data_IF_820578891396
#
_entry.id   IF_820578891396
#
_cell.length_a   1.000
_cell.length_b   1.000
_cell.length_c   1.000
_cell.angle_alpha   90.00
_cell.angle_beta   90.00
_cell.angle_gamma   90.00
#
_symmetry.space_group_name_H-M   'P 1'
#
loop_
_entity.id
_entity.type
_entity.pdbx_description
1 polymer ?
#
# COMPACT_ATOMS: atom_id res chain seq x y z
N UNK A 1 15.68 33.37 9.56
CA UNK A 1 15.23 32.42 11.13
C UNK A 1 15.17 31.06 10.73
N UNK A 2 16.42 30.43 11.21
CA UNK A 2 16.21 29.16 11.22
C UNK A 2 14.78 28.43 11.86
N UNK A 3 13.78 27.84 10.39
CA UNK A 3 12.70 26.74 11.32
C UNK A 3 13.29 25.80 12.28
N UNK A 4 13.00 26.28 13.40
CA UNK A 4 13.37 24.57 14.28
C UNK A 4 12.33 24.05 14.25
N UNK A 5 12.81 22.64 13.96
CA UNK A 5 12.43 21.06 13.07
C UNK A 5 10.89 21.07 13.89
N UNK A 6 10.02 20.65 13.55
CA UNK A 6 8.57 20.07 14.08
C UNK A 6 9.31 19.47 15.09
N UNK A 7 8.91 19.45 16.52
CA UNK A 7 8.88 18.69 17.45
C UNK A 7 8.64 16.93 17.69
N UNK A 8 9.57 16.31 17.67
CA UNK A 8 8.77 14.71 17.28
C UNK A 8 7.93 14.29 18.40
N UNK A 9 7.04 14.02 18.20
CA UNK A 9 6.19 13.43 19.25
C UNK A 9 6.73 11.59 19.95
N UNK A 10 6.59 11.74 21.55
CA UNK A 10 7.14 10.70 22.34
C UNK A 10 6.43 9.15 21.80
N UNK A 11 5.46 9.07 21.25
CA UNK A 11 4.95 7.72 20.39
C UNK A 11 4.68 8.20 18.92
N UNK A 12 4.88 7.38 18.19
CA UNK A 12 4.68 7.77 16.54
C UNK A 12 3.31 6.55 16.34
N UNK A 13 2.19 7.46 15.74
CA UNK A 13 1.47 6.67 15.34
C UNK A 13 1.78 6.31 13.58
N UNK A 14 1.61 4.93 13.60
CA UNK A 14 1.81 4.33 11.78
C UNK A 14 0.59 3.62 11.20
N UNK A 15 0.05 4.46 10.32
CA UNK A 15 -0.89 4.00 9.20
C UNK A 15 -0.03 3.20 8.15
N UNK A 16 -0.30 2.03 7.90
CA UNK A 16 -0.06 1.45 6.48
C UNK A 16 -1.13 1.21 5.61
N UNK A 17 -0.76 1.76 4.03
CA UNK A 17 -1.18 1.65 3.13
C UNK A 17 -0.93 0.69 2.39
N UNK A 18 -1.55 -0.15 1.61
CA UNK A 18 -1.35 -1.61 1.00
C UNK A 18 -1.88 -1.60 -0.25
N UNK A 19 -0.98 -1.20 -1.32
CA UNK A 19 -1.49 -1.16 -2.89
C UNK A 19 -1.84 -2.89 -3.01
N UNK A 20 -2.82 -3.52 -2.62
CA UNK A 20 -2.74 -4.60 -2.71
C UNK A 20 -2.38 -5.45 -4.49
N UNK A 21 -2.26 -4.94 -5.11
CA UNK A 21 -1.95 -4.95 -6.87
C UNK A 21 -0.69 -5.38 -6.72
N UNK A 22 0.20 -4.29 -6.25
CA UNK A 22 1.39 -4.12 -6.49
C UNK A 22 1.80 -5.42 -5.20
N UNK A 23 1.25 -4.93 -3.80
CA UNK A 23 2.09 -5.95 -2.97
C UNK A 23 1.66 -8.12 -3.28
N UNK A 24 0.37 -8.33 -4.12
CA UNK A 24 0.83 -9.32 -4.91
C UNK A 24 1.23 -9.89 -5.71
N UNK A 25 1.66 -8.93 -6.69
CA UNK A 25 2.69 -9.11 -7.56
C UNK A 25 4.41 -9.74 -6.86
N UNK A 26 4.62 -8.42 -5.79
CA UNK A 26 5.94 -9.02 -5.20
C UNK A 26 6.03 -10.06 -4.58
N UNK A 27 5.04 -10.59 -3.53
CA UNK A 27 5.03 -11.20 -2.67
C UNK A 27 4.78 -12.23 -4.26
N UNK A 28 4.27 -12.54 -5.25
CA UNK A 28 4.92 -13.93 -6.21
C UNK A 28 6.33 -13.71 -6.77
N UNK A 29 6.80 -12.76 -7.05
CA UNK A 29 8.43 -12.39 -7.16
C UNK A 29 8.79 -13.05 -6.70
N UNK A 30 8.64 -12.60 -5.15
CA UNK A 30 9.59 -12.91 -3.95
C UNK A 30 9.38 -14.09 -3.23
N UNK A 31 8.51 -14.92 -3.42
CA UNK A 31 7.94 -16.28 -2.47
C UNK A 31 7.66 -17.25 -3.33
N UNK A 32 7.09 -16.82 -4.56
CA UNK A 32 6.63 -17.81 -5.41
C UNK A 32 5.00 -18.19 -5.24
N UNK A 33 4.62 -17.07 -4.40
CA UNK A 33 2.68 -17.17 -4.33
C UNK A 33 2.47 -15.48 -3.96
N UNK A 34 1.26 -15.27 -4.19
CA UNK A 34 0.85 -13.92 -3.88
C UNK A 34 0.13 -13.60 -2.47
N UNK A 35 -0.21 -15.20 -1.57
CA UNK A 35 -1.02 -15.04 -1.03
C UNK A 35 -0.60 -14.90 0.62
N UNK A 36 -0.16 -13.59 0.54
CA UNK A 36 0.17 -12.58 1.76
C UNK A 36 -1.02 -11.80 2.31
N UNK A 37 -1.24 -12.71 3.88
CA UNK A 37 -2.17 -11.53 4.56
C UNK A 37 -1.90 -10.17 5.23
N UNK A 38 -2.43 -9.08 4.49
CA UNK A 38 -1.75 -7.75 5.24
C UNK A 38 -2.23 -7.65 6.49
N UNK A 39 -2.74 -8.30 7.29
CA UNK A 39 -3.35 -8.17 8.78
C UNK A 39 -1.80 -8.89 9.13
N UNK A 40 -1.29 -9.47 8.64
CA UNK A 40 0.44 -10.03 9.15
C UNK A 40 1.24 -9.03 9.03
N UNK A 41 1.20 -7.75 8.13
CA UNK A 41 1.91 -7.13 8.00
C UNK A 41 1.88 -5.99 9.50
N UNK A 42 0.92 -6.35 10.41
CA UNK A 42 0.67 -5.53 11.51
C UNK A 42 2.17 -5.73 11.84
N UNK A 43 2.27 -7.19 12.35
CA UNK A 43 2.82 -7.95 13.09
C UNK A 43 4.81 -7.62 12.48
N UNK A 44 5.04 -7.62 11.37
CA UNK A 44 6.07 -7.24 10.38
C UNK A 44 6.51 -5.59 10.25
N UNK A 45 5.46 -4.75 10.40
CA UNK A 45 5.83 -3.43 10.81
C UNK A 45 6.13 -2.81 12.17
N UNK A 46 4.83 -3.54 13.25
CA UNK A 46 5.32 -3.16 14.77
C UNK A 46 6.05 -4.14 15.38
N UNK A 47 6.49 -5.09 15.11
CA UNK A 47 7.21 -6.02 16.00
C UNK A 47 8.61 -6.06 15.37
N UNK A 48 8.60 -5.86 14.27
CA UNK A 48 10.27 -6.23 13.82
C UNK A 48 11.31 -4.76 13.64
N UNK A 49 10.78 -3.53 13.16
CA UNK A 49 10.98 -2.29 12.80
C UNK A 49 10.74 -0.69 13.33
N UNK A 50 9.91 -0.79 14.21
CA UNK A 50 9.03 0.31 14.70
C UNK A 50 9.90 0.57 15.63
N UNK A 51 10.55 -0.09 16.59
CA UNK A 51 10.81 0.46 17.31
C UNK A 51 10.18 0.73 18.63
N UNK A 52 10.74 1.09 20.04
CA UNK A 52 9.69 1.09 21.45
C UNK A 52 8.56 2.45 21.32
N UNK A 53 9.00 3.77 20.70
CA UNK A 53 8.41 4.69 20.38
C UNK A 53 7.26 4.62 19.45
N UNK A 54 6.91 3.81 18.67
CA UNK A 54 5.80 3.60 17.49
C UNK A 54 4.68 2.65 18.17
N UNK A 55 2.96 3.06 17.61
CA UNK A 55 1.96 2.36 17.68
C UNK A 55 1.12 2.17 16.05
N UNK A 56 1.26 0.55 16.45
CA UNK A 56 0.13 0.73 14.70
C UNK A 56 -1.54 0.87 14.76
N UNK A 57 -1.68 1.97 14.53
CA UNK A 57 -3.36 2.65 14.19
C UNK A 57 -4.08 1.86 13.32
N UNK A 58 -3.51 1.82 12.25
CA UNK A 58 -4.49 0.91 11.05
C UNK A 58 -3.77 0.81 9.77
N UNK A 59 -4.48 -0.76 9.42
CA UNK A 59 -3.95 -0.76 7.99
C UNK A 59 -5.04 -0.58 7.47
N UNK A 60 -4.51 -0.02 6.41
CA UNK A 60 -5.38 0.24 5.42
C UNK A 60 -5.43 -0.69 3.72
N UNK A 61 -6.28 -1.79 2.87
CA UNK A 61 -5.59 -1.88 2.01
C UNK A 61 -6.90 -2.02 0.95
N UNK A 62 -5.93 -1.91 -0.37
CA UNK A 62 -6.60 -0.74 -1.27
C UNK A 62 -6.28 -2.08 -2.57
N UNK A 63 -7.85 -2.90 -3.40
CA UNK A 63 -7.44 -3.39 -4.67
C UNK A 63 -8.52 -3.08 -6.02
N UNK A 64 -8.21 -3.85 -6.94
CA UNK A 64 -8.84 -4.11 -7.82
C UNK A 64 -9.82 -5.55 -7.40
N UNK A 65 -10.94 -5.51 -7.71
CA UNK A 65 -11.71 -6.54 -7.78
C UNK A 65 -12.61 -6.85 -8.61
N UNK A 66 -12.06 -8.28 -10.03
CA UNK A 66 -12.86 -8.48 -11.00
C UNK A 66 -14.17 -8.56 -10.89
N UNK A 67 -15.00 -8.45 -11.96
CA UNK A 67 -16.59 -7.93 -11.88
C UNK A 67 -17.39 -9.47 -12.08
N UNK A 68 -18.34 -9.28 -11.36
CA UNK A 68 -18.79 -10.98 -11.14
C UNK A 68 -19.39 -11.46 -12.59
N UNK A 69 -19.64 -10.27 -13.26
CA UNK A 69 -20.37 -10.94 -14.61
C UNK A 69 -18.80 -11.62 -15.50
N UNK A 70 -18.10 -11.22 -15.09
CA UNK A 70 -16.85 -11.45 -16.27
C UNK A 70 -16.07 -12.89 -15.60
N UNK A 71 -15.31 -12.48 -13.85
CA UNK A 71 -14.64 -13.21 -13.21
C UNK A 71 -15.19 -13.92 -12.36
N UNK A 72 -16.48 -14.24 -11.91
CA UNK A 72 -17.41 -14.56 -11.09
C UNK A 72 -16.43 -15.55 -9.58
N UNK A 73 -15.68 -16.24 -9.89
CA UNK A 73 -14.87 -17.41 -9.22
C UNK A 73 -14.00 -16.29 -8.14
N UNK A 74 -13.12 -15.31 -9.06
CA UNK A 74 -12.02 -14.44 -8.66
C UNK A 74 -12.52 -13.30 -7.85
N UNK A 75 -13.74 -12.93 -8.42
CA UNK A 75 -14.36 -12.08 -7.67
C UNK A 75 -14.93 -12.67 -6.63
N UNK A 76 -15.74 -13.73 -6.10
CA UNK A 76 -16.26 -14.39 -4.97
C UNK A 76 -14.91 -14.64 -4.35
N UNK A 77 -14.06 -15.18 -4.42
CA UNK A 77 -12.41 -15.50 -3.58
C UNK A 77 -11.79 -13.86 -3.25
N UNK A 78 -11.98 -12.76 -3.94
CA UNK A 78 -11.16 -11.46 -3.61
C UNK A 78 -12.19 -10.87 -2.57
N UNK A 79 -13.65 -11.36 -2.97
CA UNK A 79 -14.45 -10.73 -1.87
C UNK A 79 -14.61 -11.71 -0.48
N UNK A 80 -14.64 -12.68 -0.31
CA UNK A 80 -13.99 -13.75 1.19
C UNK A 80 -12.95 -12.98 1.48
N UNK A 81 -12.01 -12.79 0.63
CA UNK A 81 -10.36 -12.05 0.83
C UNK A 81 -10.41 -10.97 2.09
N UNK A 82 -11.76 -10.17 1.59
CA UNK A 82 -11.16 -9.09 1.70
C UNK A 82 -12.24 -8.51 3.55
N UNK A 83 -13.58 -9.59 2.94
CA UNK A 83 -14.32 -9.77 4.38
C UNK A 83 -13.27 -10.27 5.67
N UNK A 84 -12.43 -11.39 5.25
CA UNK A 84 -11.86 -11.56 6.24
C UNK A 84 -10.82 -10.64 6.83
N UNK A 85 -10.14 -9.94 5.82
CA UNK A 85 -9.45 -8.75 6.17
C UNK A 85 -9.88 -7.95 7.51
N UNK A 86 -11.23 -7.14 6.67
CA UNK A 86 -12.00 -6.28 7.85
C UNK A 86 -12.63 -6.78 9.15
N UNK A 87 -12.68 -8.44 9.21
CA UNK A 87 -12.94 -8.69 10.51
C UNK A 87 -11.94 -8.53 11.12
N UNK A 88 -10.68 -8.94 11.01
CA UNK A 88 -9.73 -8.83 11.70
C UNK A 88 -8.92 -7.10 11.46
N UNK A 89 -9.67 -6.50 11.25
CA UNK A 89 -9.53 -5.18 11.49
C UNK A 89 -8.59 -4.03 10.70
N UNK A 90 -8.53 -4.67 9.25
CA UNK A 90 -7.63 -4.14 8.05
C UNK A 90 -8.79 -3.29 7.31
N UNK A 91 -8.66 -1.94 7.17
CA UNK A 91 -9.74 -1.04 6.68
C UNK A 91 -9.17 -1.36 4.97
N UNK A 92 -10.45 -1.80 4.29
CA UNK A 92 -10.49 -2.45 2.91
C UNK A 92 -10.93 -1.39 1.83
N UNK A 93 -10.65 -1.22 0.82
CA UNK A 93 -11.06 -0.02 -0.43
C UNK A 93 -10.92 -0.85 -1.62
N UNK A 94 -12.43 -1.53 -2.42
CA UNK A 94 -12.00 -1.83 -3.36
C UNK A 94 -12.88 -1.52 -4.56
N UNK A 95 -12.48 -1.48 -5.79
CA UNK A 95 -13.28 -1.24 -7.36
C UNK A 95 -13.36 -2.06 -8.00
N UNK A 96 -14.46 -2.28 -8.57
CA UNK A 96 -14.33 -3.16 -9.78
C UNK A 96 -13.37 -2.80 -10.91
N UNK A 97 -12.55 -4.00 -11.25
CA UNK A 97 -11.66 -3.67 -12.66
C UNK A 97 -12.39 -3.37 -14.05
N UNK A 98 -12.25 -2.22 -14.60
CA UNK A 98 -12.81 -2.07 -15.66
C UNK A 98 -11.74 -2.71 -17.12
N UNK A 99 -12.56 -3.45 -17.76
CA UNK A 99 -12.60 -4.34 -18.93
C UNK A 99 -12.13 -3.43 -20.10
N UNK A 100 -11.00 -3.04 -21.01
CA UNK A 100 -11.00 -2.75 -22.33
C UNK A 100 -10.16 -3.73 -23.10
N UNK A 101 -10.50 -3.84 -24.36
CA UNK A 101 -9.91 -4.75 -25.24
C UNK A 101 -8.40 -3.52 -25.33
N UNK A 102 -7.65 -3.93 -25.32
CA UNK A 102 -6.22 -3.56 -25.92
C UNK A 102 -5.38 -4.22 -26.83
N UNK A 103 -4.29 -3.56 -27.99
CA UNK A 103 -3.78 -4.77 -28.64
C UNK A 103 -2.21 -4.63 -27.71
N UNK A 104 -1.53 -5.88 -27.83
CA UNK A 104 -0.42 -6.30 -27.20
C UNK A 104 0.40 -6.47 -28.42
N UNK A 105 1.93 -6.17 -28.34
CA UNK A 105 2.66 -7.01 -28.86
C UNK A 105 3.35 -8.08 -28.62
N UNK A 106 3.32 -9.57 -29.37
CA UNK A 106 3.61 -10.91 -28.88
C UNK A 106 4.47 -11.34 -30.22
N UNK A 107 5.24 -11.48 -30.18
CA UNK A 107 6.25 -12.17 -31.34
C UNK A 107 6.06 -11.93 -32.43
N UNK A 108 6.35 -10.63 -32.81
CA UNK A 108 6.23 -9.44 -33.94
C UNK A 108 4.56 -9.05 -34.38
N UNK A 109 3.81 -10.25 -33.72
CA UNK A 109 2.26 -10.18 -34.06
C UNK A 109 1.64 -8.92 -32.83
N UNK A 110 0.39 -8.33 -33.40
CA UNK A 110 -0.07 -7.38 -32.69
C UNK A 110 -1.48 -8.11 -32.35
N UNK A 111 -2.11 -8.99 -31.30
CA UNK A 111 -3.24 -9.54 -30.70
C UNK A 111 -4.05 -8.38 -30.04
N UNK A 112 -5.31 -8.62 -29.85
CA UNK A 112 -6.56 -7.75 -29.61
C UNK A 112 -6.69 -8.73 -28.24
N UNK A 113 -6.14 -8.39 -26.64
CA UNK A 113 -7.00 -8.48 -25.22
C UNK A 113 -7.60 -7.89 -24.80
N UNK A 114 -8.37 -8.73 -24.03
CA UNK A 114 -9.29 -8.33 -22.81
C UNK A 114 -8.62 -7.91 -21.60
N UNK A 115 -7.93 -6.60 -21.43
CA UNK A 115 -7.11 -6.56 -19.87
C UNK A 115 -8.27 -5.82 -19.16
N UNK A 116 -8.33 -6.72 -17.86
CA UNK A 116 -9.02 -5.53 -16.87
C UNK A 116 -7.90 -4.84 -15.82
N UNK A 117 -8.29 -3.28 -16.16
CA UNK A 117 -7.46 -2.27 -15.80
C UNK A 117 -8.18 -1.74 -14.08
N UNK A 118 -6.99 -1.43 -13.52
CA UNK A 118 -7.56 -0.96 -12.12
C UNK A 118 -7.73 0.28 -12.11
N UNK A 119 -8.57 1.31 -12.08
CA UNK A 119 -9.09 2.79 -12.54
C UNK A 119 -9.29 3.32 -11.32
N UNK A 120 -8.59 4.28 -10.74
CA UNK A 120 -8.66 5.32 -9.29
C UNK A 120 -8.40 4.48 -8.17
N UNK A 121 -7.99 3.05 -7.71
CA UNK A 121 -7.32 2.81 -6.81
C UNK A 121 -6.42 3.80 -6.26
N UNK A 122 -5.12 3.83 -7.00
CA UNK A 122 -4.33 4.90 -6.69
C UNK A 122 -4.58 5.67 -7.10
N UNK A 123 -5.57 6.69 -7.23
CA UNK A 123 -6.13 7.92 -6.62
C UNK A 123 -6.60 8.48 -5.87
N UNK A 124 -7.06 6.93 -4.80
CA UNK A 124 -8.10 6.85 -3.32
C UNK A 124 -6.71 7.01 -2.63
N UNK A 125 -5.72 5.83 -2.79
CA UNK A 125 -4.53 5.63 -2.23
C UNK A 125 -4.19 6.94 -1.63
N UNK A 126 -3.44 7.45 -3.06
CA UNK A 126 -2.76 8.48 -2.91
C UNK A 126 -3.88 9.96 -1.71
N UNK A 127 -5.04 10.10 -2.22
CA UNK A 127 -5.78 10.85 -1.50
C UNK A 127 -6.07 10.50 -0.05
N UNK A 128 -6.36 9.48 0.42
CA UNK A 128 -6.24 8.99 1.52
C UNK A 128 -5.12 9.11 2.05
N UNK A 129 -3.97 9.12 1.46
CA UNK A 129 -2.43 9.85 2.44
C UNK A 129 -2.50 11.03 2.42
N UNK A 130 -3.12 11.21 1.38
CA UNK A 130 -2.80 13.00 2.06
C UNK A 130 -4.27 13.28 2.97
N UNK A 131 -5.13 13.47 2.67
CA UNK A 131 -6.17 13.53 3.42
C UNK A 131 -6.26 13.22 4.85
N UNK A 132 -5.54 11.98 5.66
CA UNK A 132 -5.16 11.23 6.43
C UNK A 132 -4.07 12.31 7.48
N UNK A 133 -3.22 13.01 6.73
CA UNK A 133 -2.31 13.80 6.72
C UNK A 133 -3.03 14.90 7.37
N UNK A 134 -3.81 15.53 6.76
CA UNK A 134 -4.35 16.86 7.61
C UNK A 134 -5.01 16.95 8.05
N UNK A 135 -5.76 15.59 8.56
CA UNK A 135 -6.41 15.21 9.73
C UNK A 135 -5.32 14.91 10.86
N UNK A 136 -4.40 14.98 10.73
CA UNK A 136 -3.34 14.07 11.94
C UNK A 136 -3.45 12.95 12.30
N UNK A 137 -4.11 11.76 11.08
CA UNK A 137 -4.29 10.71 11.76
C UNK A 137 -3.46 9.45 12.22
N UNK A 138 -2.15 10.11 11.42
CA UNK A 138 -1.00 9.53 11.69
C UNK A 138 0.24 10.63 11.74
N UNK A 139 1.38 10.05 12.61
CA UNK A 139 2.53 10.64 12.35
C UNK A 139 3.91 9.91 11.12
N UNK A 140 3.81 8.95 11.05
CA UNK A 140 3.55 7.74 9.93
C UNK A 140 2.97 7.22 8.87
N UNK A 141 3.00 7.74 7.98
CA UNK A 141 2.81 6.63 6.76
C UNK A 141 3.41 6.12 6.43
N UNK A 142 3.35 4.41 6.23
CA UNK A 142 4.42 3.42 5.78
C UNK A 142 3.26 2.97 4.57
N UNK A 143 3.85 3.16 3.19
CA UNK A 143 3.10 2.78 1.76
C UNK A 143 4.26 1.37 1.50
N UNK A 144 2.72 0.26 1.53
CA UNK A 144 3.17 -0.80 1.01
C UNK A 144 2.88 -0.78 -1.04
N UNK A 145 3.64 -0.07 -1.74
CA UNK A 145 4.15 -0.18 -3.39
C UNK A 145 5.20 -0.10 -3.67
N UNK A 146 5.23 -0.49 -5.30
CA UNK A 146 6.64 0.06 -5.91
C UNK A 146 5.89 0.75 -6.96
N UNK A 147 4.78 1.40 -7.23
CA UNK A 147 4.66 2.11 -7.77
C UNK A 147 4.75 3.79 -7.64
N UNK A 148 5.59 4.52 -8.70
CA UNK A 148 6.17 5.65 -8.81
C UNK A 148 4.77 6.65 -8.69
N UNK A 149 3.82 6.27 -9.34
CA UNK A 149 2.56 6.82 -9.44
C UNK A 149 2.47 7.61 -8.12
N UNK A 150 2.29 7.06 -7.29
CA UNK A 150 2.34 7.84 -5.55
C UNK A 150 2.75 8.92 -4.88
N UNK A 151 3.85 8.73 -5.82
CA UNK A 151 5.09 9.71 -5.39
C UNK A 151 5.07 11.30 -5.21
N UNK A 152 3.99 11.77 -6.27
CA UNK A 152 3.39 12.65 -6.42
C UNK A 152 2.50 13.17 -5.24
N UNK A 153 1.62 12.15 -4.67
CA UNK A 153 1.07 11.99 -3.19
C UNK A 153 2.30 12.29 -2.19
N UNK A 154 3.29 11.47 -2.33
CA UNK A 154 4.10 11.95 -1.31
C UNK A 154 4.93 13.12 -0.79
N UNK A 155 5.11 13.45 -2.70
CA UNK A 155 5.21 15.00 -2.50
C UNK A 155 4.41 16.02 -1.71
N UNK A 156 3.39 15.83 -1.96
CA UNK A 156 2.29 16.67 -1.34
C UNK A 156 2.09 16.85 -0.35
N UNK A 157 2.57 15.53 0.86
CA UNK A 157 2.39 15.06 2.00
C UNK A 157 3.67 15.96 2.57
N UNK A 158 4.83 15.94 1.83
CA UNK A 158 6.12 16.68 2.18
C UNK A 158 5.78 17.93 2.40
N UNK A 159 5.22 18.58 1.34
CA UNK A 159 5.41 20.34 0.90
C UNK A 159 3.97 20.44 2.25
N UNK A 160 2.86 19.77 2.89
CA UNK A 160 2.15 19.93 3.55
C UNK A 160 2.71 19.78 5.62
N UNK A 161 3.78 19.17 5.56
CA UNK A 161 4.48 19.16 6.66
C UNK A 161 5.25 20.25 6.72
N UNK A 162 6.12 21.07 5.55
CA UNK A 162 7.26 21.87 5.82
C UNK A 162 6.03 23.69 5.67
N UNK A 163 4.84 23.31 5.18
CA UNK A 163 4.24 24.47 5.36
C UNK A 163 3.36 24.44 6.55
N UNK A 164 3.15 23.58 7.19
CA UNK A 164 2.28 23.85 8.52
C UNK A 164 3.58 23.43 9.76
N UNK A 165 4.57 23.20 9.70
CA UNK A 165 5.77 22.85 10.80
C UNK A 165 5.53 21.59 11.82
N UNK A 166 4.49 20.72 11.15
CA UNK A 166 4.25 19.47 11.68
C UNK A 166 4.96 18.12 11.68
N UNK A 167 5.42 17.28 12.53
CA UNK A 167 6.21 16.72 12.09
C UNK A 167 5.13 15.18 11.70
N UNK A 168 5.86 14.32 10.66
CA UNK A 168 5.02 14.03 9.71
C UNK A 168 5.87 13.31 9.30
N UNK A 169 6.22 12.09 8.69
CA UNK A 169 7.41 11.23 7.43
C UNK A 169 6.49 10.27 7.08
N UNK A 170 6.95 9.78 5.89
CA UNK A 170 6.23 8.70 4.72
C UNK A 170 7.31 8.24 4.57
N UNK A 171 7.08 6.79 4.91
CA UNK A 171 8.37 5.62 4.40
C UNK A 171 7.41 4.28 3.39
N UNK A 172 8.42 3.83 2.60
CA UNK A 172 8.21 3.25 1.47
C UNK A 172 8.65 1.78 1.99
N UNK A 173 7.89 0.39 1.80
CA UNK A 173 7.95 -0.86 2.14
C UNK A 173 7.66 -1.53 1.21
N UNK A 174 9.23 -2.68 0.69
CA UNK A 174 8.88 -3.54 -0.61
C UNK A 174 9.69 -4.67 -0.44
N UNK A 175 8.59 -6.10 -0.90
CA UNK A 175 8.86 -7.27 -0.53
C UNK A 175 10.32 -7.85 -0.70
N UNK A 176 10.89 -8.10 -0.09
CA UNK A 176 12.47 -8.39 -0.33
C UNK A 176 12.62 -10.04 0.00
N UNK A 177 13.74 -10.79 -0.65
CA UNK A 177 13.77 -12.12 -0.12
C UNK A 177 14.52 -12.61 0.74
N UNK A 178 14.27 -13.57 1.79
CA UNK A 178 14.82 -13.60 2.95
C UNK A 178 16.89 -13.59 2.54
N UNK A 179 17.42 -14.34 1.73
CA UNK A 179 19.07 -14.03 1.58
C UNK A 179 19.45 -12.77 1.27
N UNK A 180 18.83 -11.41 1.29
CA UNK A 180 19.44 -10.15 1.71
C UNK A 180 19.84 -10.09 3.16
N UNK A 181 20.80 -9.91 3.65
CA UNK A 181 21.37 -10.61 4.87
C UNK A 181 21.45 -9.25 6.08
N UNK A 182 20.13 -8.49 6.42
CA UNK A 182 19.43 -8.10 7.51
C UNK A 182 18.39 -8.36 7.30
N UNK A 183 18.22 -8.41 9.57
CA UNK A 183 17.06 -9.63 10.21
C UNK A 183 15.61 -8.92 9.71
N UNK A 184 14.73 -9.67 9.38
CA UNK A 184 13.02 -9.97 8.87
C UNK A 184 12.77 -10.13 7.27
N UNK A 185 13.32 -11.31 6.73
CA UNK A 185 13.18 -11.46 5.72
C UNK A 185 11.55 -11.63 4.88
N UNK A 186 11.15 -10.42 4.92
CA UNK A 186 10.12 -10.19 3.55
C UNK A 186 9.88 -9.15 3.20
N UNK A 187 9.95 -7.66 4.08
CA UNK A 187 9.49 -6.44 3.49
C UNK A 187 10.67 -5.66 3.70
N UNK A 188 10.80 -4.49 3.19
CA UNK A 188 12.35 -3.45 3.07
C UNK A 188 11.96 -1.99 3.17
N UNK A 189 12.01 -1.66 4.32
CA UNK A 189 11.89 -0.25 4.50
C UNK A 189 12.39 0.88 4.04
N UNK A 190 12.32 1.90 3.59
CA UNK A 190 13.49 3.39 3.21
C UNK A 190 12.50 4.42 4.13
N UNK A 191 13.41 4.92 4.49
CA UNK A 191 12.48 6.40 5.31
C UNK A 191 12.76 7.43 4.39
#
# INVERSE_FOLDING_TARGET
>A
MANELPRRPGILRVVVFVDGQNFYNDCRKVFGHGEAHPHLLEREVCSSRLGEDRVLKQVRFYTGIHSPDRKPRMHAYMTRRLETMSANGVWTFSRPLKYSMQWIRKDDECIEVMKGREKGIDVKLALDLYVLAQKGEYDIATVVSTDTDLDEAIREVVDFREETGIWLAVENAVCVKPTDPRPGEGLRING
#
